data_IF_248830890393
#
_entry.id   IF_248830890393
#
_cell.length_a   1.000
_cell.length_b   1.000
_cell.length_c   1.000
_cell.angle_alpha   90.00
_cell.angle_beta   90.00
_cell.angle_gamma   90.00
#
_symmetry.space_group_name_H-M   'P 1'
#
loop_
_entity.id
_entity.type
_entity.pdbx_description
1 polymer ?
#
# COMPACT_ATOMS: atom_id res chain seq x y z
N UNK A 1 7.90 -22.97 -5.89
CA UNK A 1 6.03 -23.37 -5.88
C UNK A 1 5.74 -21.96 -5.29
N UNK A 2 4.64 -21.40 -5.67
CA UNK A 2 3.95 -19.73 -4.84
C UNK A 2 3.87 -20.19 -3.61
N UNK A 3 3.93 -19.64 -2.35
CA UNK A 3 3.72 -20.19 -1.27
C UNK A 3 2.49 -19.05 -0.50
N UNK A 4 1.87 -18.31 -1.44
CA UNK A 4 0.75 -17.35 -1.63
C UNK A 4 0.36 -16.83 -2.87
N UNK A 5 -0.81 -16.95 -2.81
CA UNK A 5 -1.78 -16.17 -3.76
C UNK A 5 -1.97 -14.76 -3.46
N UNK A 6 -1.69 -14.00 -4.41
CA UNK A 6 -1.99 -12.06 -3.71
C UNK A 6 -2.72 -11.85 -4.92
N UNK A 7 -3.32 -11.06 -4.75
CA UNK A 7 -4.65 -10.18 -5.20
C UNK A 7 -4.43 -8.36 -4.84
N UNK A 8 -4.57 -8.03 -5.66
CA UNK A 8 -4.68 -6.65 -5.68
C UNK A 8 -6.12 -6.00 -5.27
N UNK A 9 -6.90 -5.69 -4.61
CA UNK A 9 -8.20 -5.27 -4.41
C UNK A 9 -8.66 -3.70 -4.66
N UNK A 10 -9.39 -3.35 -5.25
CA UNK A 10 -9.48 -1.90 -5.31
C UNK A 10 -11.21 -1.64 -4.40
N UNK A 11 -10.67 -0.76 -4.11
CA UNK A 11 -12.11 -0.58 -3.29
C UNK A 11 -12.79 1.09 -3.27
N UNK A 12 -11.80 2.01 -4.07
CA UNK A 12 -12.64 2.91 -4.02
C UNK A 12 -11.79 4.00 -5.27
N UNK A 13 -11.99 5.17 -5.95
CA UNK A 13 -10.83 5.75 -6.88
C UNK A 13 -11.45 7.41 -6.73
N UNK A 14 -10.05 7.64 -7.80
CA UNK A 14 -10.28 9.57 -7.76
C UNK A 14 -10.26 9.09 -9.20
N UNK A 15 -11.23 9.43 -10.04
CA UNK A 15 -11.21 9.43 -11.59
C UNK A 15 -10.22 10.05 -12.54
N UNK A 16 -10.06 11.58 -11.61
CA UNK A 16 -9.15 12.73 -12.27
C UNK A 16 -8.36 13.33 -11.01
N UNK A 17 -7.13 12.17 -10.86
CA UNK A 17 -6.29 12.62 -9.74
C UNK A 17 -5.39 13.63 -10.62
N UNK A 18 -4.83 14.75 -10.00
CA UNK A 18 -3.67 15.32 -10.50
C UNK A 18 -2.34 14.16 -11.67
N UNK A 19 -2.02 14.23 -12.21
CA UNK A 19 -0.59 13.63 -12.99
C UNK A 19 0.72 13.88 -11.86
N UNK A 20 0.63 15.49 -12.32
CA UNK A 20 2.16 15.86 -11.47
C UNK A 20 1.94 15.29 -9.73
N UNK A 21 0.83 14.51 -9.27
CA UNK A 21 0.80 14.36 -7.80
C UNK A 21 1.67 12.41 -7.38
N UNK A 22 1.11 12.19 -8.81
CA UNK A 22 1.44 10.40 -9.09
C UNK A 22 3.02 10.15 -9.31
N UNK A 23 3.32 11.52 -10.05
CA UNK A 23 4.23 11.65 -10.57
C UNK A 23 5.38 13.02 -10.67
N UNK A 24 6.29 13.64 -9.99
CA UNK A 24 6.90 14.75 -10.06
C UNK A 24 7.34 15.17 -11.23
N UNK A 25 6.82 16.50 -12.33
CA UNK A 25 7.62 17.08 -13.01
C UNK A 25 6.45 17.07 -13.98
N UNK A 26 5.35 16.46 -14.71
CA UNK A 26 4.39 16.65 -15.57
C UNK A 26 3.09 17.45 -15.02
N UNK A 27 3.58 18.21 -14.72
CA UNK A 27 2.47 19.47 -14.53
C UNK A 27 1.44 19.75 -15.49
N UNK A 28 1.51 19.66 -16.28
CA UNK A 28 0.86 20.13 -17.80
C UNK A 28 0.11 18.92 -18.35
N UNK A 29 0.20 17.29 -17.82
CA UNK A 29 0.08 16.66 -18.63
C UNK A 29 -1.39 16.15 -18.17
N UNK A 30 -2.23 16.99 -17.22
CA UNK A 30 -3.96 16.66 -17.13
C UNK A 30 -3.86 15.82 -15.54
N UNK A 31 -4.80 14.76 -15.51
CA UNK A 31 -5.38 13.86 -14.79
C UNK A 31 -5.38 12.70 -15.38
N UNK A 32 -4.82 11.65 -14.29
CA UNK A 32 -5.35 10.06 -14.35
C UNK A 32 -6.11 9.41 -13.89
N UNK A 33 -6.73 8.48 -13.55
CA UNK A 33 -7.63 7.68 -12.64
C UNK A 33 -6.15 7.13 -11.53
N UNK A 34 -6.52 7.68 -10.13
CA UNK A 34 -6.08 7.04 -8.62
C UNK A 34 -6.72 5.93 -7.96
N UNK A 35 -6.28 4.52 -8.53
CA UNK A 35 -7.40 3.63 -7.83
C UNK A 35 -6.95 3.63 -6.83
N UNK A 36 -7.89 3.62 -5.37
CA UNK A 36 -7.47 3.29 -4.22
C UNK A 36 -7.74 1.52 -3.85
N UNK A 37 -6.23 1.13 -3.22
CA UNK A 37 -6.37 -0.30 -3.60
C UNK A 37 -5.49 -0.84 -1.96
N UNK A 38 -5.66 -2.06 -1.72
CA UNK A 38 -5.03 -3.14 -0.49
C UNK A 38 -4.78 -4.35 -1.46
N UNK A 39 -3.38 -4.75 -0.84
CA UNK A 39 -2.95 -6.21 -1.51
C UNK A 39 -3.93 -7.18 -0.53
N UNK A 40 -4.34 -8.66 -0.50
CA UNK A 40 -4.58 -9.49 -0.44
C UNK A 40 -3.39 -11.24 -0.36
N UNK A 41 -2.87 -10.95 0.50
CA UNK A 41 -1.79 -12.53 0.46
C UNK A 41 -3.04 -13.33 1.09
N UNK A 42 -3.13 -14.88 0.55
CA UNK A 42 -3.20 -16.04 1.38
C UNK A 42 -2.44 -17.12 1.25
N UNK A 43 -2.04 -17.32 2.21
CA UNK A 43 -0.66 -18.92 1.97
C UNK A 43 -0.61 -19.09 3.74
N UNK A 44 0.53 -20.27 3.56
CA UNK A 44 0.95 -20.31 4.92
C UNK A 44 0.26 -20.58 6.73
N UNK A 45 -1.08 -20.70 5.99
CA UNK A 45 -1.95 -21.25 7.48
C UNK A 45 -2.48 -19.43 7.86
N UNK A 46 -1.74 -18.28 6.92
CA UNK A 46 -2.05 -17.07 6.91
C UNK A 46 -2.62 -16.04 6.10
N UNK A 47 -3.91 -15.06 6.42
CA UNK A 47 -4.60 -14.31 5.44
C UNK A 47 -4.32 -12.62 5.83
N UNK A 48 -3.24 -12.44 4.98
CA UNK A 48 -1.94 -11.08 5.31
C UNK A 48 -2.82 -10.06 4.61
N UNK A 49 -3.15 -8.83 4.95
CA UNK A 49 -3.29 -7.16 4.09
C UNK A 49 -2.35 -6.75 3.67
N UNK A 50 -1.88 -5.83 3.08
CA UNK A 50 -1.12 -4.31 2.69
C UNK A 50 -1.78 -3.54 2.76
N UNK A 51 -1.80 -2.78 4.23
CA UNK A 51 -2.31 -1.51 3.94
C UNK A 51 -4.01 -2.17 4.51
N UNK A 52 -5.02 -1.54 5.04
CA UNK A 52 -5.97 -1.43 5.50
C UNK A 52 -7.21 -0.47 4.46
N UNK A 53 -6.88 -0.10 4.06
CA UNK A 53 -7.66 1.14 3.61
C UNK A 53 -8.12 2.24 3.99
N UNK A 54 -9.32 3.20 4.22
CA UNK A 54 -9.72 4.34 5.07
C UNK A 54 -11.31 3.47 5.30
N UNK A 55 -11.98 4.03 6.53
CA UNK A 55 -13.52 3.83 6.72
C UNK A 55 -14.13 5.05 6.43
N UNK A 56 -15.18 5.00 5.45
CA UNK A 56 -15.84 5.94 4.93
C UNK A 56 -16.73 6.80 5.70
N UNK A 57 -17.00 7.15 7.17
CA UNK A 57 -16.95 7.73 7.85
C UNK A 57 -16.63 8.99 8.65
N UNK A 58 -16.53 9.65 9.30
CA UNK A 58 -16.91 10.79 10.32
C UNK A 58 -15.45 11.40 9.61
N UNK A 59 -13.81 11.14 9.64
CA UNK A 59 -12.82 12.48 9.61
C UNK A 59 -12.18 11.55 7.89
N UNK A 60 -12.32 10.25 7.97
CA UNK A 60 -12.58 9.47 6.51
C UNK A 60 -13.23 10.02 5.39
N UNK A 61 -14.46 10.05 5.68
CA UNK A 61 -15.18 10.76 4.92
C UNK A 61 -15.07 12.41 4.35
N UNK A 62 -14.44 13.18 5.17
CA UNK A 62 -14.04 14.51 5.36
C UNK A 62 -13.09 14.55 4.07
N UNK A 63 -11.83 13.27 4.44
CA UNK A 63 -10.57 12.95 3.57
C UNK A 63 -11.19 13.02 2.08
N UNK A 64 -12.14 11.59 2.30
CA UNK A 64 -12.19 11.02 1.27
C UNK A 64 -12.97 12.36 0.32
N UNK A 65 -13.91 13.17 0.51
CA UNK A 65 -14.46 14.20 -0.32
C UNK A 65 -13.39 14.97 -0.29
N UNK A 66 -12.42 15.28 0.09
CA UNK A 66 -11.70 17.08 0.26
C UNK A 66 -10.66 16.19 -0.98
N UNK A 67 -10.02 14.76 -1.28
CA UNK A 67 -9.56 14.56 -2.26
C UNK A 67 -10.25 14.01 -3.57
N UNK A 68 -11.78 14.18 -3.28
CA UNK A 68 -12.49 13.20 -4.80
C UNK A 68 -12.36 11.98 -4.86
N UNK A 69 -12.66 11.57 -3.73
CA UNK A 69 -12.43 9.99 -4.27
C UNK A 69 -13.90 9.48 -3.94
N UNK A 70 -14.28 8.15 -4.71
CA UNK A 70 -15.51 8.07 -5.30
C UNK A 70 -15.45 6.63 -5.27
N UNK A 71 -16.67 5.52 -5.34
CA UNK A 71 -16.85 4.63 -5.58
C UNK A 71 -16.60 3.59 -4.36
N UNK A 72 -16.63 4.18 -3.24
CA UNK A 72 -16.41 3.51 -2.15
C UNK A 72 -17.00 2.23 -2.09
N UNK A 73 -16.25 0.83 -1.26
CA UNK A 73 -16.63 0.33 -0.57
C UNK A 73 -15.64 -0.47 0.33
N UNK A 74 -16.75 -0.66 1.77
CA UNK A 74 -15.79 -1.49 2.95
C UNK A 74 -15.35 -2.79 2.60
N UNK A 75 -14.26 -3.31 3.81
CA UNK A 75 -13.71 -4.05 3.30
C UNK A 75 -14.41 -5.68 3.35
N UNK A 76 -15.56 -5.36 3.96
CA UNK A 76 -16.73 -6.60 3.73
C UNK A 76 -17.05 -7.01 2.60
N UNK A 77 -17.14 -6.02 1.23
CA UNK A 77 -17.77 -6.24 0.29
C UNK A 77 -16.29 -6.35 -0.65
N UNK A 78 -15.35 -5.88 -0.79
CA UNK A 78 -14.24 -6.16 -0.99
C UNK A 78 -13.20 -7.17 -1.11
N UNK A 79 -13.07 -8.02 0.04
CA UNK A 79 -12.63 -9.14 0.78
C UNK A 79 -13.68 -10.47 0.71
N UNK A 80 -14.60 -10.11 0.27
CA UNK A 80 -15.79 -11.13 -0.82
C UNK A 80 -15.74 -11.70 -2.06
N UNK A 81 -15.15 -10.84 -2.50
CA UNK A 81 -14.92 -10.89 -4.29
C UNK A 81 -13.56 -12.21 -4.01
N UNK A 82 -12.86 -12.13 -3.51
CA UNK A 82 -11.91 -13.59 -3.29
C UNK A 82 -12.06 -13.93 -1.65
N UNK A 83 -13.79 -14.79 -1.16
CA UNK A 83 -14.26 -15.23 -0.39
C UNK A 83 -13.53 -14.87 1.12
N UNK A 84 -13.07 -13.72 1.32
CA UNK A 84 -12.67 -13.38 2.90
C UNK A 84 -13.09 -12.55 3.51
N UNK A 85 -13.57 -13.05 4.90
CA UNK A 85 -13.76 -11.68 5.71
C UNK A 85 -12.98 -11.26 6.21
N UNK A 86 -13.01 -9.71 6.87
CA UNK A 86 -12.09 -8.76 7.35
C UNK A 86 -11.79 -9.94 9.00
N UNK A 87 -12.51 -10.80 9.54
CA UNK A 87 -12.00 -11.43 10.35
C UNK A 87 -11.20 -12.25 10.22
N UNK A 88 -11.30 -12.95 9.22
CA UNK A 88 -10.27 -14.06 8.64
C UNK A 88 -8.91 -13.41 8.45
N UNK A 89 -8.87 -12.23 8.28
CA UNK A 89 -7.35 -11.12 8.63
C UNK A 89 -6.42 -11.27 9.72
N UNK A 90 -5.98 -12.18 9.69
CA UNK A 90 -4.86 -12.34 10.82
C UNK A 90 -3.67 -11.48 11.11
N UNK A 91 -3.31 -10.85 10.03
CA UNK A 91 -1.96 -9.87 9.97
C UNK A 91 -2.23 -8.97 8.85
N UNK A 92 -1.40 -7.37 9.16
CA UNK A 92 -1.60 -6.50 8.48
C UNK A 92 -0.49 -5.57 8.37
N UNK A 93 0.42 -5.49 7.20
CA UNK A 93 1.51 -4.58 6.81
C UNK A 93 0.81 -3.09 6.67
N UNK A 94 1.33 -2.18 7.91
CA UNK A 94 0.18 -0.67 7.57
C UNK A 94 1.56 -0.03 6.70
N UNK A 95 2.07 0.17 5.60
CA UNK A 95 3.14 1.06 4.55
C UNK A 95 3.38 2.24 5.63
N UNK A 96 2.37 2.73 5.68
CA UNK A 96 2.13 4.25 6.43
C UNK A 96 1.27 4.79 7.01
N UNK A 97 1.14 6.07 7.79
CA UNK A 97 0.14 6.50 8.68
C UNK A 97 -0.66 7.50 7.88
N UNK A 98 -1.09 6.98 6.01
CA UNK A 98 -2.23 7.95 5.61
C UNK A 98 -3.37 7.30 5.93
N UNK A 99 -4.34 8.35 6.14
CA UNK A 99 -5.91 7.74 5.55
C UNK A 99 -6.45 6.46 5.38
N UNK A 100 -6.13 6.40 4.00
CA UNK A 100 -6.09 5.68 2.69
C UNK A 100 -5.26 3.83 2.79
N UNK A 101 -4.40 4.09 3.62
CA UNK A 101 -3.55 2.97 4.25
C UNK A 101 -4.09 2.38 5.62
N UNK A 102 -4.41 3.14 6.47
CA UNK A 102 -3.94 2.84 7.93
C UNK A 102 -5.87 2.88 8.24
N UNK A 103 -6.63 3.83 7.54
CA UNK A 103 -7.87 4.44 8.54
C UNK A 103 -9.21 3.14 8.29
N UNK A 104 -8.81 1.90 8.22
CA UNK A 104 -9.74 0.90 8.42
C UNK A 104 -9.24 -0.28 9.30
N UNK A 105 -8.22 0.05 10.02
CA UNK A 105 -7.44 -0.75 11.23
C UNK A 105 -8.84 -1.66 12.20
N UNK A 106 -9.63 -1.00 12.87
CA UNK A 106 -11.00 -0.83 13.79
C UNK A 106 -11.48 -2.31 12.93
N UNK A 107 -11.63 -2.53 11.18
CA UNK A 107 -12.87 -3.29 10.68
C UNK A 107 -12.08 -4.76 10.64
N UNK A 108 -10.78 -4.92 11.59
CA UNK A 108 -9.84 -6.17 10.87
C UNK A 108 -9.76 -6.70 12.52
N UNK A 109 -11.20 -6.89 13.34
CA UNK A 109 -10.63 -7.34 14.59
C UNK A 109 -9.71 -8.27 15.32
N UNK A 110 -9.54 -9.55 14.44
CA UNK A 110 -8.10 -10.29 14.58
C UNK A 110 -7.43 -9.77 14.28
N UNK A 111 -6.78 -9.16 13.58
CA UNK A 111 -5.81 -8.66 12.91
C UNK A 111 -4.66 -8.39 14.07
N UNK A 112 -2.99 -8.63 13.59
CA UNK A 112 -2.19 -7.80 13.91
C UNK A 112 -1.35 -6.85 13.09
N UNK A 113 -1.34 -5.69 13.93
CA UNK A 113 -0.75 -4.70 12.87
C UNK A 113 0.66 -4.40 12.85
N UNK A 114 1.53 -4.60 11.55
CA UNK A 114 3.03 -3.97 11.96
C UNK A 114 3.22 -2.95 11.00
N UNK A 115 3.60 -2.00 11.89
CA UNK A 115 4.14 -0.70 11.45
C UNK A 115 5.26 0.01 12.00
N UNK A 116 5.88 0.27 11.24
CA UNK A 116 7.26 0.98 11.66
C UNK A 116 6.94 2.34 12.69
N UNK A 117 7.98 1.58 14.00
CA UNK A 117 8.20 2.63 14.91
C UNK A 117 7.57 3.90 14.73
N UNK A 118 8.70 4.34 13.80
CA UNK A 118 8.97 5.94 13.44
C UNK A 118 8.10 6.27 13.07
N UNK A 119 7.05 5.78 12.23
CA UNK A 119 6.19 6.32 11.58
C UNK A 119 5.06 6.79 12.50
N UNK A 120 4.85 5.77 13.63
CA UNK A 120 3.68 6.31 14.92
C UNK A 120 4.35 7.30 15.58
N UNK A 121 5.95 7.41 16.01
CA UNK A 121 6.35 8.58 16.52
C UNK A 121 6.46 9.84 16.53
N UNK A 122 6.41 10.08 14.69
CA UNK A 122 6.80 10.98 14.15
C UNK A 122 5.69 11.85 14.21
N UNK A 123 4.24 10.51 13.53
CA UNK A 123 3.24 11.57 13.42
C UNK A 123 2.90 11.80 14.74
N UNK A 124 2.49 11.17 15.80
CA UNK A 124 2.93 11.83 16.98
C UNK A 124 3.00 13.90 17.31
N UNK A 125 4.45 13.27 16.78
CA UNK A 125 5.35 14.81 17.22
C UNK A 125 5.10 15.94 15.75
N UNK A 126 4.22 15.28 14.76
CA UNK A 126 3.99 16.05 13.27
C UNK A 126 2.62 16.95 14.10
N UNK A 127 1.70 16.06 14.98
CA UNK A 127 0.23 16.49 15.27
C UNK A 127 0.73 17.75 16.68
N UNK A 128 1.36 17.65 17.12
CA UNK A 128 2.15 18.59 18.28
C UNK A 128 2.17 20.10 17.57
N UNK A 129 2.93 20.51 16.41
CA UNK A 129 3.09 21.19 15.76
C UNK A 129 2.02 22.11 15.63
N UNK A 130 2.51 23.68 15.33
CA UNK A 130 1.58 24.70 14.99
C UNK A 130 0.83 24.45 13.64
N UNK A 131 -0.10 25.09 13.84
CA UNK A 131 -1.31 25.17 12.29
C UNK A 131 -0.29 25.83 11.35
N UNK A 132 0.38 26.13 11.67
CA UNK A 132 1.56 26.63 9.64
C UNK A 132 2.07 25.29 9.26
N UNK A 133 2.04 24.23 10.44
CA UNK A 133 2.78 22.78 9.47
C UNK A 133 1.72 22.00 9.32
N UNK A 134 0.56 21.95 9.37
CA UNK A 134 -0.69 21.37 8.55
C UNK A 134 0.10 20.45 7.74
N UNK A 135 0.68 20.89 6.84
CA UNK A 135 1.13 20.42 5.64
C UNK A 135 1.57 18.79 5.89
N UNK A 136 2.43 18.73 7.03
CA UNK A 136 2.87 17.60 7.23
C UNK A 136 2.09 16.48 7.79
N UNK A 137 0.84 16.60 8.13
CA UNK A 137 -0.08 15.86 8.47
C UNK A 137 -1.61 15.65 7.73
N UNK A 138 -1.68 16.19 6.73
CA UNK A 138 -2.95 16.53 6.07
C UNK A 138 -3.16 15.60 5.57
N UNK A 139 -2.82 14.47 4.95
CA UNK A 139 -2.77 13.11 4.55
C UNK A 139 -3.35 12.03 6.01
N UNK A 140 -3.13 12.24 6.83
CA UNK A 140 -3.78 11.21 7.95
C UNK A 140 -5.04 11.39 8.47
N UNK A 141 -5.46 10.69 9.45
CA UNK A 141 -6.65 10.87 10.22
C UNK A 141 -5.80 11.27 11.48
N UNK A 142 -5.95 11.94 12.60
CA UNK A 142 -4.95 11.92 13.74
C UNK A 142 -5.78 10.68 14.44
N UNK A 143 -6.93 10.59 14.42
CA UNK A 143 -8.17 9.19 15.37
C UNK A 143 -7.20 7.81 14.55
N UNK A 144 -6.49 7.61 13.80
CA UNK A 144 -6.02 6.43 13.18
C UNK A 144 -4.89 6.09 14.48
N UNK A 145 -4.25 7.40 14.83
CA UNK A 145 -2.78 7.32 16.19
C UNK A 145 -3.76 6.74 17.12
N UNK A 146 -4.91 7.53 17.56
CA UNK A 146 -5.67 6.60 18.83
C UNK A 146 -5.93 5.38 19.12
N UNK A 147 -6.24 5.13 17.53
CA UNK A 147 -6.69 3.04 17.21
C UNK A 147 -5.71 2.57 16.91
N UNK A 148 -4.26 3.11 16.88
CA UNK A 148 -3.52 3.03 17.01
C UNK A 148 -2.91 1.94 18.42
N UNK A 149 -3.09 3.18 19.47
CA UNK A 149 -3.05 2.94 20.34
C UNK A 149 -3.92 2.09 21.17
N UNK A 150 -5.05 1.58 20.91
CA UNK A 150 -5.92 1.17 21.61
C UNK A 150 -5.73 -0.07 20.74
N UNK A 151 -5.45 -0.62 19.56
CA UNK A 151 -4.90 -1.64 19.33
C UNK A 151 -3.88 -2.61 19.89
N UNK A 152 -2.53 -1.38 20.15
CA UNK A 152 -1.21 -1.51 21.19
C UNK A 152 -1.80 -2.21 22.20
N UNK A 153 -2.99 -1.41 23.46
CA UNK A 153 -3.61 -1.95 24.31
C UNK A 153 -4.23 -3.64 24.03
N UNK A 154 -4.38 -4.05 23.18
CA UNK A 154 -4.98 -5.30 23.18
C UNK A 154 -3.88 -6.13 22.75
N UNK A 155 -2.66 -5.23 22.40
CA UNK A 155 -1.96 -6.66 22.07
C UNK A 155 -2.01 -6.74 20.69
N UNK A 156 -2.42 -6.31 19.70
CA UNK A 156 -2.54 -6.39 18.49
C UNK A 156 -1.70 -4.91 17.92
N UNK A 157 -1.12 -4.13 17.81
CA UNK A 157 -0.15 -3.36 17.46
C UNK A 157 1.33 -3.77 17.84
N UNK A 158 2.14 -3.83 16.80
CA UNK A 158 3.44 -4.29 17.08
C UNK A 158 4.55 -3.58 16.28
N UNK A 159 4.99 -2.74 16.89
CA UNK A 159 6.11 -1.90 16.39
C UNK A 159 7.40 -2.73 15.54
N UNK A 160 7.70 -2.30 14.52
CA UNK A 160 8.71 -2.81 14.06
C UNK A 160 9.77 -1.55 13.97
N UNK A 161 11.28 -1.95 13.85
CA UNK A 161 12.29 -0.79 14.06
C UNK A 161 13.13 -1.52 12.96
N UNK A 162 13.01 -0.28 12.08
CA UNK A 162 14.02 -0.86 10.57
C UNK A 162 13.68 -2.19 9.81
N UNK A 163 14.58 -2.57 9.06
CA UNK A 163 14.49 -3.22 8.37
C UNK A 163 14.39 -5.16 8.68
N UNK A 164 13.39 -5.69 8.74
CA UNK A 164 13.45 -6.98 8.96
C UNK A 164 13.38 -8.39 7.91
N UNK A 165 13.61 -9.30 8.88
CA UNK A 165 13.29 -10.30 8.02
C UNK A 165 12.51 -11.21 8.02
N UNK A 166 11.78 -12.02 7.62
CA UNK A 166 10.92 -13.22 7.97
C UNK A 166 9.84 -12.75 9.03
N UNK A 167 9.32 -11.50 8.89
CA UNK A 167 8.44 -11.07 9.88
C UNK A 167 6.92 -11.77 10.30
N UNK A 168 6.64 -12.37 8.84
CA UNK A 168 6.09 -14.10 8.74
C UNK A 168 6.83 -15.03 7.81
N UNK A 169 6.48 -16.26 7.52
CA UNK A 169 7.07 -16.84 6.81
C UNK A 169 7.44 -16.24 5.34
N UNK A 170 8.42 -16.24 5.13
CA UNK A 170 8.81 -15.38 3.35
C UNK A 170 8.16 -13.75 3.52
N UNK A 171 7.92 -13.12 4.50
CA UNK A 171 7.84 -11.92 4.16
C UNK A 171 8.60 -10.87 4.94
N UNK A 172 9.10 -10.01 4.31
CA UNK A 172 10.31 -9.25 4.89
C UNK A 172 9.28 -7.68 5.02
N UNK A 173 9.78 -7.06 5.93
CA UNK A 173 9.79 -4.95 5.74
C UNK A 173 11.05 -4.79 5.64
N UNK A 174 10.53 -3.50 4.99
CA UNK A 174 11.96 -2.50 4.23
C UNK A 174 11.74 -0.93 5.18
N UNK A 175 12.27 -0.38 6.29
CA UNK A 175 12.61 0.78 6.55
C UNK A 175 13.02 1.72 5.41
N UNK A 176 11.90 2.53 4.81
CA UNK A 176 12.08 4.24 3.82
C UNK A 176 12.01 4.92 4.51
N UNK A 177 13.00 5.35 5.26
CA UNK A 177 13.27 6.61 6.18
C UNK A 177 13.13 7.70 5.49
N UNK A 178 12.18 9.23 5.84
CA UNK A 178 12.39 9.77 5.70
C UNK A 178 11.89 10.16 3.67
N UNK A 179 11.03 9.70 3.56
CA UNK A 179 10.65 9.33 1.86
C UNK A 179 9.10 9.91 1.43
N UNK A 180 8.11 9.29 1.44
CA UNK A 180 6.67 9.58 1.69
C UNK A 180 6.13 10.41 2.52
N UNK A 181 6.33 9.27 3.42
CA UNK A 181 6.40 9.08 4.85
C UNK A 181 7.51 9.57 5.44
N UNK A 182 7.40 9.86 7.05
CA UNK A 182 8.56 9.47 8.06
C UNK A 182 8.98 8.15 8.19
N UNK A 183 8.73 7.26 8.35
CA UNK A 183 8.75 6.01 8.58
C UNK A 183 8.28 4.99 7.22
N UNK A 184 7.57 5.31 6.41
CA UNK A 184 7.00 4.67 5.07
C UNK A 184 8.03 3.22 5.15
N UNK A 185 7.18 1.86 5.37
CA UNK A 185 7.23 0.70 4.69
C UNK A 185 7.17 0.29 3.17
N UNK A 186 8.03 -0.69 2.44
CA UNK A 186 7.53 -1.40 1.62
C UNK A 186 7.85 -2.82 2.37
N UNK A 187 6.96 -3.89 1.19
CA UNK A 187 7.29 -5.58 1.76
C UNK A 187 7.56 -5.73 0.80
N UNK A 188 7.99 -7.22 1.39
CA UNK A 188 8.76 -8.25 0.46
C UNK A 188 8.30 -9.46 0.46
N UNK A 189 7.85 -9.92 -0.41
CA UNK A 189 6.85 -11.70 -0.67
C UNK A 189 7.58 -12.18 -1.07
N UNK A 190 8.69 -13.36 -0.61
CA UNK A 190 9.78 -14.41 -0.69
C UNK A 190 8.63 -15.24 -1.11
N UNK A 191 7.85 -15.59 -2.52
CA UNK A 191 6.77 -16.14 -2.58
C UNK A 191 7.58 -17.85 -3.20
N UNK A 192 8.74 -17.75 -3.35
CA UNK A 192 8.76 -19.19 -3.60
C UNK A 192 9.71 -19.59 -2.15
N UNK A 193 9.56 -19.19 -1.10
CA UNK A 193 10.23 -19.30 0.28
C UNK A 193 11.23 -19.04 0.66
N UNK A 194 12.53 -18.51 -0.96
CA UNK A 194 14.06 -19.23 -0.83
C UNK A 194 14.74 -17.53 -0.64
N UNK A 195 15.53 -17.35 0.09
CA UNK A 195 16.19 -15.76 0.27
C UNK A 195 16.34 -15.82 -0.81
N UNK A 196 17.23 -16.46 -1.91
CA UNK A 196 17.88 -16.38 -3.41
C UNK A 196 17.15 -16.86 -4.32
N UNK A 197 15.68 -16.82 -4.58
CA UNK A 197 14.65 -17.08 -5.20
C UNK A 197 14.32 -16.06 -5.99
N UNK A 198 13.84 -15.97 -7.60
CA UNK A 198 12.94 -15.06 -8.33
C UNK A 198 11.67 -14.82 -8.49
N UNK A 199 11.18 -15.74 -7.44
CA UNK A 199 9.79 -15.36 -7.06
C UNK A 199 9.28 -14.54 -6.30
N UNK A 200 9.91 -13.26 -6.09
CA UNK A 200 9.71 -12.21 -5.10
C UNK A 200 8.70 -11.00 -6.01
N UNK A 201 8.32 -10.59 -5.62
CA UNK A 201 7.43 -9.55 -4.92
C UNK A 201 7.38 -8.61 -4.30
N UNK A 202 6.92 -7.04 -4.70
CA UNK A 202 7.44 -6.17 -3.38
C UNK A 202 6.47 -5.20 -3.60
N UNK A 203 5.84 -4.68 -2.49
CA UNK A 203 4.83 -3.49 -2.15
C UNK A 203 4.89 -2.06 -2.31
N UNK A 204 4.89 -1.61 -2.41
CA UNK A 204 5.54 -0.53 -2.56
C UNK A 204 4.96 0.63 -1.59
N UNK A 205 4.15 0.26 -1.14
CA UNK A 205 3.22 1.49 -0.55
C UNK A 205 3.31 2.86 -1.68
N UNK A 206 3.20 3.72 -0.74
CA UNK A 206 3.27 5.02 -1.93
C UNK A 206 4.55 5.75 -1.62
N UNK A 207 5.92 4.80 -2.33
CA UNK A 207 6.63 5.42 -2.63
C UNK A 207 6.72 5.17 -4.12
N UNK A 208 6.18 4.34 -4.50
CA UNK A 208 5.35 4.64 -5.96
C UNK A 208 4.05 4.22 -6.30
N UNK A 209 3.72 5.56 -7.08
CA UNK A 209 1.88 5.05 -7.22
C UNK A 209 1.98 4.66 -8.51
N UNK A 210 2.81 4.70 -9.63
CA UNK A 210 2.64 4.31 -11.12
C UNK A 210 4.27 3.59 -11.39
N UNK A 211 3.75 2.68 -12.26
CA UNK A 211 5.22 1.96 -13.19
C UNK A 211 5.70 3.05 -14.03
N UNK A 212 5.28 4.31 -14.45
CA UNK A 212 6.57 5.76 -14.60
C UNK A 212 7.15 6.24 -13.44
N UNK A 213 6.72 6.01 -12.55
CA UNK A 213 7.77 6.48 -11.02
C UNK A 213 9.36 5.57 -11.30
N UNK A 214 8.91 4.08 -11.78
CA UNK A 214 10.26 3.42 -12.24
C UNK A 214 11.04 3.55 -13.54
N UNK A 215 10.59 3.99 -14.30
CA UNK A 215 10.63 3.77 -16.19
C UNK A 215 11.16 5.41 -16.54
N UNK A 216 9.90 6.38 -15.85
CA UNK A 216 10.23 7.67 -16.80
C UNK A 216 9.14 7.37 -17.97
N UNK A 217 9.01 9.03 -18.53
CA UNK A 217 8.04 9.08 -19.82
C UNK A 217 8.39 8.65 -21.30
N UNK A 218 10.38 9.02 -21.15
CA UNK A 218 10.60 8.51 -21.75
C UNK A 218 11.47 7.38 -22.49
N UNK A 219 10.96 6.44 -23.11
CA UNK A 219 11.42 4.95 -23.34
C UNK A 219 12.88 4.67 -23.74
N UNK A 220 13.04 5.25 -24.40
CA UNK A 220 14.62 5.64 -24.82
C UNK A 220 15.84 5.94 -23.85
N UNK A 221 14.92 6.85 -22.84
CA UNK A 221 16.06 7.37 -21.26
C UNK A 221 15.20 7.22 -20.19
N UNK A 222 14.94 6.04 -19.95
CA UNK A 222 14.17 5.39 -18.88
C UNK A 222 15.03 5.87 -17.56
N UNK A 223 14.35 6.67 -16.60
CA UNK A 223 14.70 7.18 -15.29
C UNK A 223 13.95 6.95 -14.13
N UNK A 224 14.08 7.25 -13.04
CA UNK A 224 13.29 7.03 -11.33
C UNK A 224 12.86 8.04 -11.22
N UNK A 225 11.39 8.29 -11.17
CA UNK A 225 11.04 9.79 -10.78
C UNK A 225 10.18 9.48 -9.97
N UNK A 226 10.49 10.09 -8.46
CA UNK A 226 9.61 10.25 -7.36
C UNK A 226 8.17 11.28 -7.51
N UNK A 227 7.11 10.28 -6.83
CA UNK A 227 6.16 10.77 -6.75
C UNK A 227 5.84 12.25 -6.04
N UNK A 228 4.90 13.15 -6.21
CA UNK A 228 4.74 14.43 -6.25
C UNK A 228 4.43 15.21 -4.54
N UNK A 229 3.94 13.90 -3.74
CA UNK A 229 3.12 13.98 -2.75
C UNK A 229 4.56 13.56 -1.89
N UNK A 230 5.17 13.87 -0.88
CA UNK A 230 6.23 13.43 0.53
C UNK A 230 6.25 14.47 1.25
N UNK A 231 6.37 14.24 2.73
CA UNK A 231 6.83 15.24 3.37
C UNK A 231 7.95 14.78 3.96
N UNK A 232 8.89 13.65 3.08
CA UNK A 232 10.58 13.82 3.19
C UNK A 232 11.23 14.18 1.87
N UNK A 233 12.14 12.76 1.46
CA UNK A 233 13.20 13.47 0.47
C UNK A 233 13.20 12.37 -0.59
N UNK A 234 13.05 13.67 -1.62
CA UNK A 234 12.66 13.17 -3.24
C UNK A 234 14.39 12.03 -3.04
N UNK A 235 15.25 12.46 -2.63
CA UNK A 235 16.45 11.63 -2.93
C UNK A 235 16.42 10.15 -2.27
N UNK A 236 15.42 10.36 -1.24
CA UNK A 236 15.71 9.10 -0.29
C UNK A 236 14.70 8.24 -1.10
N UNK A 237 13.14 8.76 -1.97
CA UNK A 237 12.22 7.98 -2.37
C UNK A 237 12.99 7.66 -3.90
N UNK A 238 13.89 8.12 -4.42
CA UNK A 238 14.73 7.43 -5.50
C UNK A 238 15.40 6.35 -5.17
N UNK A 239 16.23 6.58 -3.97
CA UNK A 239 17.21 5.39 -3.93
C UNK A 239 17.00 4.36 -3.39
N UNK A 240 15.20 4.50 -2.76
CA UNK A 240 14.74 3.25 -2.40
C UNK A 240 13.56 2.19 -3.07
N UNK A 241 13.17 3.46 -4.18
CA UNK A 241 12.85 2.49 -5.77
C UNK A 241 13.88 2.05 -6.35
N UNK A 242 15.19 2.65 -6.40
CA UNK A 242 16.35 1.85 -6.91
C UNK A 242 16.66 0.52 -6.32
N UNK A 243 16.70 0.49 -4.95
CA UNK A 243 16.95 -0.91 -4.40
C UNK A 243 15.87 -1.74 -4.42
N UNK A 244 14.16 -1.38 -4.53
CA UNK A 244 13.08 -2.14 -4.66
C UNK A 244 13.19 -3.11 -5.88
N UNK A 245 13.60 -1.97 -7.38
CA UNK A 245 14.44 -2.45 -8.38
C UNK A 245 14.90 -3.49 -8.54
N UNK A 246 16.13 -3.16 -8.04
CA UNK A 246 17.37 -4.16 -7.79
C UNK A 246 17.27 -5.19 -7.45
N UNK A 247 16.08 -5.59 -6.47
CA UNK A 247 15.75 -6.20 -5.84
C UNK A 247 15.23 -7.93 -6.12
N UNK A 248 14.69 -7.02 -7.32
CA UNK A 248 13.47 -8.19 -8.51
C UNK A 248 14.03 -8.06 -9.78
N UNK A 249 15.27 -7.93 -10.46
CA UNK A 249 16.44 -8.06 -10.89
C UNK A 249 15.89 -7.08 -12.35
N UNK A 250 15.09 -5.91 -11.96
CA UNK A 250 14.97 -4.94 -12.85
C UNK A 250 13.73 -5.10 -13.32
N UNK A 251 12.78 -6.05 -13.14
CA UNK A 251 11.41 -6.60 -13.57
C UNK A 251 10.28 -5.25 -12.94
N UNK A 252 10.18 -4.32 -13.28
CA UNK A 252 9.50 -3.41 -12.91
C UNK A 252 7.84 -3.62 -12.65
N UNK A 253 7.25 -4.73 -13.19
CA UNK A 253 6.41 -5.39 -12.98
C UNK A 253 6.00 -6.22 -11.67
N UNK A 254 7.43 -6.64 -10.92
CA UNK A 254 7.20 -7.32 -9.82
C UNK A 254 7.49 -6.11 -8.80
N UNK A 255 7.37 -5.12 -9.00
CA UNK A 255 7.28 -4.24 -7.73
C UNK A 255 5.86 -3.42 -8.52
N UNK A 256 4.71 -3.27 -7.14
CA UNK A 256 3.35 -3.67 -7.15
C UNK A 256 3.15 -1.70 -7.07
N UNK A 257 2.79 -1.12 -6.93
CA UNK A 257 2.09 0.04 -7.04
C UNK A 257 0.92 -0.28 -6.58
N UNK A 258 0.00 0.29 -5.71
CA UNK A 258 -1.41 0.11 -5.51
C UNK A 258 -2.73 0.57 -6.23
N UNK A 259 -2.07 2.21 -6.37
CA UNK A 259 -2.34 3.47 -6.67
C UNK A 259 -2.20 3.00 -8.44
N UNK A 260 -1.98 1.89 -9.66
CA UNK A 260 -1.50 2.20 -10.73
C UNK A 260 -2.77 1.28 -11.19
N UNK A 261 -2.99 1.94 -11.86
CA UNK A 261 -4.42 1.81 -12.97
C UNK A 261 -4.35 0.50 -13.78
N UNK A 262 -2.94 0.84 -14.62
CA UNK A 262 -2.68 -0.48 -15.29
C UNK A 262 -2.08 -1.78 -15.34
N UNK A 263 -2.77 -1.83 -13.32
CA UNK A 263 -2.62 -3.41 -12.99
C UNK A 263 -4.01 -4.57 -14.02
N UNK A 264 -4.04 -3.83 -13.76
CA UNK A 264 -5.47 -4.61 -14.88
C UNK A 264 -5.21 -5.30 -15.73
N UNK A 265 -4.02 -4.62 -16.86
CA UNK A 265 -3.73 -4.89 -17.96
C UNK A 265 -2.53 -5.72 -17.65
N UNK A 266 -1.60 -5.19 -16.34
CA UNK A 266 -0.29 -5.90 -16.53
C UNK A 266 -1.12 -7.94 -15.87
N UNK A 267 -1.81 -7.72 -15.41
CA UNK A 267 -1.70 -9.23 -14.92
C UNK A 267 -3.33 -9.64 -15.39
N UNK A 268 -3.44 -11.11 -14.97
CA UNK A 268 -5.24 -11.66 -14.95
C UNK A 268 -6.15 -10.35 -14.05
N UNK A 269 -7.05 -9.89 -14.36
CA UNK A 269 -8.05 -9.28 -13.59
C UNK A 269 -9.53 -9.50 -13.90
N UNK A 270 -10.11 -8.66 -13.69
CA UNK A 270 -11.49 -8.61 -13.66
C UNK A 270 -12.22 -7.71 -12.45
N UNK A 271 -13.16 -7.03 -13.93
CA UNK A 271 -13.94 -5.95 -12.88
C UNK A 271 -14.91 -6.70 -12.03
N UNK A 272 -15.40 -6.37 -11.09
CA UNK A 272 -16.75 -6.73 -9.61
C UNK A 272 -18.13 -5.82 -10.89
N UNK A 273 -19.23 -6.39 -10.07
CA UNK A 273 -20.42 -6.05 -9.89
C UNK A 273 -20.74 -4.26 -9.44
N UNK A 274 -20.10 -4.34 -8.44
CA UNK A 274 -19.31 -3.10 -7.95
C UNK A 274 -18.55 -1.85 -9.02
N UNK A 275 -17.86 -2.03 -9.77
CA UNK A 275 -17.25 -1.64 -10.74
C UNK A 275 -15.53 -1.20 -10.41
N UNK A 276 -15.16 -2.33 -9.51
CA UNK A 276 -13.81 -2.31 -8.66
C UNK A 276 -13.08 -3.39 -9.49
N UNK A 277 -11.68 -3.19 -9.84
CA UNK A 277 -10.88 -4.20 -10.18
C UNK A 277 -10.20 -4.86 -9.05
N UNK A 278 -10.75 -6.11 -9.25
CA UNK A 278 -9.45 -7.60 -9.28
C UNK A 278 -8.42 -7.91 -9.45
N UNK A 279 -7.57 -7.78 -9.28
CA UNK A 279 -6.00 -8.61 -9.72
C UNK A 279 -5.55 -9.50 -9.12
N UNK A 280 -5.28 -10.59 -10.00
CA UNK A 280 -4.49 -11.50 -9.57
C UNK A 280 -3.15 -11.56 -10.35
N UNK A 281 -1.88 -11.24 -8.71
CA UNK A 281 -0.47 -11.34 -9.35
C UNK A 281 0.33 -12.54 -8.79
N UNK A 282 -0.21 -13.53 -8.35
CA UNK A 282 0.20 -14.50 -7.90
C UNK A 282 -1.21 -15.84 -7.53
N UNK A 283 -0.46 -17.16 -7.92
CA UNK A 283 -1.69 -18.13 -7.58
C UNK A 283 -1.08 -18.91 -6.99
N UNK A 284 -0.92 -19.39 -5.24
CA UNK A 284 -0.36 -20.67 -4.95
C UNK A 284 -0.90 -21.85 -5.17
N UNK A 285 -0.69 -22.72 -5.04
CA UNK A 285 -0.72 -24.47 -5.85
C UNK A 285 -2.37 -24.81 -4.98
N UNK A 286 -3.19 -24.89 -5.84
CA UNK A 286 -4.52 -25.60 -5.47
C UNK A 286 -5.71 -24.41 -4.55
N UNK A 287 -5.08 -22.97 -4.65
CA UNK A 287 -5.80 -21.90 -4.86
C UNK A 287 -6.91 -21.98 -5.96
N UNK A 288 -7.93 -21.35 -5.49
CA UNK A 288 -8.75 -21.07 -6.68
C UNK A 288 -8.21 -19.63 -7.00
N UNK A 289 -8.43 -19.82 -8.38
CA UNK A 289 -8.66 -18.01 -9.17
C UNK A 289 -9.76 -17.22 -8.88
N UNK A 290 -9.89 -15.83 -8.62
CA UNK A 290 -10.53 -15.48 -8.31
C UNK A 290 -11.10 -14.33 -9.49
N UNK A 291 -10.31 -14.44 -10.62
CA UNK A 291 -10.26 -13.24 -12.18
C UNK A 291 -10.58 -13.99 -13.05
N UNK A 292 -11.23 -15.51 -13.14
CA UNK A 292 -11.65 -16.32 -14.43
C UNK A 292 -13.43 -15.93 -14.25
#
# INVERSE_FOLDING_TARGET
MAHYSIWVLEYAAVEKFPFSVMMYGPQHQGTRKLPYAYALLKGSGETILIDTGYDHVAYGEQLATAYGVSNYHGPWAVLAECGVKPEDVTSVFITHAHFDHMGAMHLFPNAKFYVQKSELDKWVWALTLGPEYRFLVGGGDPADIVRAVEAAKEGRMICIEGDQENVLPGIDVHLAADTHTYGSMYVTVRNDGTGGGEDRWIFAGDLIYTYDNLTGLDPAAPQIVPIGLAVGSQHNLIFSSAEMLKSVGGEVRRVIPVHEDRLRTAFPSRLTDRGLQVVEIALAKGEKSWVG
#
